data_IF_511393650716
#
_entry.id   IF_511393650716
#
_cell.length_a   1.000
_cell.length_b   1.000
_cell.length_c   1.000
_cell.angle_alpha   90.00
_cell.angle_beta   90.00
_cell.angle_gamma   90.00
#
_symmetry.space_group_name_H-M   'P 1'
#
loop_
_entity.id
_entity.type
_entity.pdbx_description
1 polymer ?
#
# COMPACT_ATOMS: atom_id res chain seq x y z
N UNK A 1 7.02 7.60 -14.90
CA UNK A 1 6.74 8.41 -13.51
C UNK A 1 7.86 8.69 -13.26
N UNK A 2 8.40 9.86 -12.58
CA UNK A 2 9.54 10.51 -12.42
C UNK A 2 10.08 10.10 -11.54
N UNK A 3 11.51 9.87 -10.99
CA UNK A 3 12.32 9.70 -9.99
C UNK A 3 12.03 10.27 -8.45
N UNK A 4 11.31 11.53 -8.93
CA UNK A 4 10.89 12.50 -7.59
C UNK A 4 9.55 12.19 -7.61
N UNK A 5 8.59 11.71 -8.40
CA UNK A 5 7.32 11.16 -8.12
C UNK A 5 7.59 9.78 -7.08
N UNK A 6 8.42 9.07 -7.38
CA UNK A 6 8.98 7.35 -7.13
C UNK A 6 9.45 7.94 -5.62
N UNK A 7 9.95 8.64 -5.26
CA UNK A 7 10.77 9.03 -3.97
C UNK A 7 9.00 9.83 -2.96
N UNK A 8 8.59 10.28 -3.55
CA UNK A 8 7.00 10.61 -2.45
C UNK A 8 6.01 9.20 -2.28
N UNK A 9 6.00 8.53 -3.35
CA UNK A 9 5.48 7.35 -3.34
C UNK A 9 5.91 6.03 -2.04
N UNK A 10 7.66 6.33 -2.44
CA UNK A 10 8.49 5.22 -1.09
C UNK A 10 8.54 6.07 0.20
N UNK A 11 8.04 7.29 0.62
CA UNK A 11 8.35 8.18 1.34
C UNK A 11 6.71 7.54 2.06
N UNK A 12 5.96 7.66 1.54
CA UNK A 12 4.26 7.28 1.79
C UNK A 12 4.44 5.56 2.41
N UNK A 13 5.06 4.60 1.61
CA UNK A 13 5.38 3.23 2.19
C UNK A 13 6.12 3.35 3.00
N UNK A 14 7.18 4.16 3.55
CA UNK A 14 7.93 3.79 4.88
C UNK A 14 7.32 4.14 5.91
N UNK A 15 6.11 5.61 5.84
CA UNK A 15 5.61 6.33 7.07
C UNK A 15 4.32 5.31 7.52
N UNK A 16 3.57 4.54 6.26
CA UNK A 16 2.98 3.62 6.38
C UNK A 16 3.52 2.69 7.50
N UNK A 17 4.41 1.99 6.99
CA UNK A 17 5.12 1.00 7.87
C UNK A 17 5.51 1.21 9.46
N UNK A 18 6.01 2.85 9.06
CA UNK A 18 6.50 2.87 10.76
C UNK A 18 5.15 2.87 11.72
N UNK A 19 3.92 3.73 10.87
CA UNK A 19 2.51 3.49 11.91
C UNK A 19 2.48 2.69 12.34
N UNK A 20 2.56 1.19 11.70
CA UNK A 20 2.11 -0.13 11.68
C UNK A 20 3.35 -0.55 13.11
N UNK A 21 4.72 -0.65 12.86
CA UNK A 21 5.36 -1.03 13.72
C UNK A 21 5.13 -0.83 15.17
N UNK A 22 4.44 1.16 15.07
CA UNK A 22 4.10 1.80 16.57
C UNK A 22 2.81 2.03 16.55
N UNK A 23 2.07 0.65 16.34
CA UNK A 23 0.71 0.64 16.33
C UNK A 23 -0.11 0.79 17.65
N UNK A 24 0.41 0.35 18.76
CA UNK A 24 0.41 0.96 19.90
C UNK A 24 -0.04 2.17 20.64
N UNK A 25 0.63 3.15 20.05
CA UNK A 25 0.93 4.22 20.03
C UNK A 25 0.28 5.39 19.16
N UNK A 26 -0.29 4.58 18.02
CA UNK A 26 -0.62 5.35 17.32
C UNK A 26 -2.50 5.50 17.18
N UNK A 27 -2.62 7.18 17.04
CA UNK A 27 -3.74 8.08 17.48
C UNK A 27 -4.81 8.07 16.11
N UNK A 28 -5.95 8.45 16.04
CA UNK A 28 -6.29 9.06 14.55
C UNK A 28 -5.66 10.00 14.16
N UNK A 29 -5.08 11.31 15.13
CA UNK A 29 -4.58 12.11 14.25
C UNK A 29 -3.20 12.08 13.96
N UNK A 30 -2.71 11.15 14.30
CA UNK A 30 -1.11 10.38 13.53
C UNK A 30 -1.81 10.19 12.23
N UNK A 31 -2.89 9.79 11.78
CA UNK A 31 -3.10 9.26 10.55
C UNK A 31 -3.82 10.87 9.63
N UNK A 32 -4.19 11.73 10.26
CA UNK A 32 -4.63 13.03 10.12
C UNK A 32 -3.59 13.31 9.40
N UNK A 33 -2.35 13.61 10.19
CA UNK A 33 -0.83 14.14 9.55
C UNK A 33 -0.50 13.27 8.30
N UNK A 34 -0.93 12.10 8.39
CA UNK A 34 0.03 11.14 7.15
C UNK A 34 -1.25 11.48 5.77
N UNK A 35 -2.20 11.94 6.07
CA UNK A 35 -3.14 12.42 5.09
C UNK A 35 -2.94 13.63 4.87
N UNK A 36 -2.67 14.36 5.25
CA UNK A 36 -1.92 15.96 5.12
C UNK A 36 -0.32 16.34 4.50
N UNK A 37 0.36 14.80 4.56
CA UNK A 37 1.39 14.65 4.26
C UNK A 37 1.68 13.96 2.55
N UNK A 38 1.03 13.48 2.47
CA UNK A 38 0.58 12.48 1.50
C UNK A 38 -0.43 12.81 0.63
N UNK A 39 -0.64 14.12 0.06
CA UNK A 39 -1.68 14.28 -1.18
C UNK A 39 -1.18 13.81 -1.93
N UNK A 40 -1.36 12.31 -2.44
CA UNK A 40 -0.50 12.05 -3.76
C UNK A 40 -1.61 10.90 -4.17
N UNK A 41 -1.77 10.74 -5.40
CA UNK A 41 -2.90 9.45 -5.83
C UNK A 41 -3.65 9.11 -4.91
N UNK A 42 -3.95 7.73 -5.24
CA UNK A 42 -4.93 6.67 -3.85
C UNK A 42 -4.54 7.00 -2.66
N UNK A 43 -3.22 7.61 -2.39
CA UNK A 43 -2.04 7.48 -1.05
C UNK A 43 -2.97 7.66 0.36
N UNK A 44 -4.10 8.53 0.11
CA UNK A 44 -4.86 8.27 1.37
C UNK A 44 -5.12 7.31 1.42
N UNK A 45 -6.07 6.18 0.70
CA UNK A 45 -5.93 4.25 0.86
C UNK A 45 -5.09 3.87 1.83
N UNK A 46 -3.86 4.10 1.81
CA UNK A 46 -2.56 3.43 2.19
C UNK A 46 -3.01 3.50 3.49
N UNK A 47 -3.30 5.29 4.16
CA UNK A 47 -3.46 5.42 5.66
C UNK A 47 -4.60 4.82 6.24
N UNK A 48 -5.97 5.06 5.25
CA UNK A 48 -6.92 4.79 6.00
C UNK A 48 -7.65 3.25 5.76
N UNK A 49 -7.54 2.86 4.53
CA UNK A 49 -7.87 1.31 4.58
C UNK A 49 -6.82 0.35 5.33
N UNK A 50 -5.38 0.36 4.35
CA UNK A 50 -4.39 -0.57 4.60
C UNK A 50 -4.12 -0.44 6.04
N UNK A 51 -3.29 1.10 6.97
CA UNK A 51 -2.89 1.52 8.37
C UNK A 51 -4.37 0.88 9.04
N UNK A 52 -4.63 2.26 8.62
CA UNK A 52 -5.43 2.99 10.56
C UNK A 52 -6.96 1.54 10.51
N UNK A 53 -7.56 0.89 9.51
CA UNK A 53 -8.42 -0.32 9.41
C UNK A 53 -7.82 -1.57 10.28
N UNK A 54 -6.68 -1.80 9.92
CA UNK A 54 -5.58 -2.73 10.06
C UNK A 54 -5.45 -2.57 12.11
N UNK A 55 -4.88 -1.24 12.35
CA UNK A 55 -4.68 -0.66 13.71
C UNK A 55 -5.94 -1.03 14.51
N UNK A 56 -6.95 -0.22 13.76
CA UNK A 56 -8.17 -0.60 14.60
C UNK A 56 -8.39 -1.94 14.67
N UNK A 57 -8.48 -2.96 14.08
CA UNK A 57 -8.30 -4.51 14.01
C UNK A 57 -8.12 -4.98 15.07
N UNK A 58 -6.32 -4.61 15.09
CA UNK A 58 -5.34 -4.87 16.05
C UNK A 58 -5.60 -4.26 17.08
N UNK A 59 -6.27 -3.48 17.56
CA UNK A 59 -6.83 -2.76 19.09
C UNK A 59 -8.02 -2.98 19.82
N UNK A 60 -8.85 -4.03 18.71
CA UNK A 60 -10.27 -4.51 18.94
C UNK A 60 -10.13 -5.80 19.26
N UNK A 61 -8.47 -6.29 19.58
CA UNK A 61 -8.36 -7.53 19.79
C UNK A 61 -8.17 -9.20 19.09
N UNK A 62 -7.83 -8.37 17.18
CA UNK A 62 -7.16 -9.19 16.46
C UNK A 62 -6.18 -9.40 16.83
N UNK A 63 -5.53 -10.99 16.24
CA UNK A 63 -4.07 -10.98 16.18
C UNK A 63 -3.20 -10.23 14.91
N UNK A 64 -2.40 -9.59 15.28
CA UNK A 64 -1.21 -8.68 14.55
C UNK A 64 -0.65 -9.84 13.54
N UNK A 65 -0.04 -9.88 12.65
CA UNK A 65 1.02 -10.07 11.74
C UNK A 65 2.48 -9.53 12.65
N UNK A 66 2.95 -10.66 12.60
CA UNK A 66 4.50 -10.21 13.04
C UNK A 66 5.59 -8.66 12.20
N UNK A 67 5.72 -8.10 13.18
CA UNK A 67 6.65 -6.63 12.87
C UNK A 67 7.23 -6.98 10.75
N UNK A 68 8.21 -7.85 11.04
CA UNK A 68 8.26 -8.69 9.93
C UNK A 68 7.67 -8.69 8.83
N UNK A 69 6.48 -9.40 8.40
CA UNK A 69 5.76 -9.64 7.95
C UNK A 69 5.29 -8.47 7.58
N UNK A 70 4.69 -7.23 8.45
CA UNK A 70 4.26 -5.81 8.16
C UNK A 70 5.71 -5.21 6.91
N UNK A 71 6.44 -5.47 7.91
CA UNK A 71 7.73 -4.30 6.62
C UNK A 71 7.94 -5.26 5.17
N UNK A 72 7.98 -6.54 5.37
CA UNK A 72 7.92 -6.93 4.04
C UNK A 72 6.51 -6.80 3.31
N UNK A 73 5.52 -6.78 3.59
CA UNK A 73 4.50 -6.55 2.69
C UNK A 73 4.22 -5.14 2.43
N UNK A 74 5.04 -4.20 2.85
CA UNK A 74 4.54 -2.82 2.40
C UNK A 74 6.04 -2.59 1.40
N UNK A 75 7.32 -3.39 1.67
CA UNK A 75 8.32 -3.53 0.65
C UNK A 75 8.14 -3.81 -0.39
N UNK A 76 7.26 -5.51 -0.43
CA UNK A 76 7.03 -6.23 -1.74
C UNK A 76 6.01 -5.09 -2.36
N UNK A 77 5.15 -4.77 -2.00
CA UNK A 77 4.45 -4.00 -2.69
C UNK A 77 4.63 -2.76 -3.62
N UNK A 78 5.48 -1.85 -2.21
CA UNK A 78 6.57 -0.89 -2.74
C UNK A 78 6.93 -1.37 -3.96
N UNK A 79 7.83 -2.31 -4.25
CA UNK A 79 8.25 -2.89 -4.87
C UNK A 79 7.84 -3.33 -6.25
N UNK A 80 6.52 -3.97 -6.21
CA UNK A 80 5.40 -4.02 -7.16
C UNK A 80 5.01 -3.04 -7.84
N UNK A 81 4.85 -1.66 -6.88
CA UNK A 81 4.41 -0.47 -7.57
C UNK A 81 5.21 0.27 -8.40
N UNK A 82 6.50 0.04 -7.93
CA UNK A 82 7.75 0.78 -8.70
C UNK A 82 8.01 0.17 -10.53
N UNK A 83 7.66 -1.50 -10.20
CA UNK A 83 8.16 -1.86 -11.49
C UNK A 83 6.92 -1.63 -12.42
N UNK A 84 5.78 -1.34 -11.83
CA UNK A 84 4.32 -1.47 -12.34
C UNK A 84 3.89 0.46 -12.58
N UNK A 85 5.62 1.26 -12.59
CA UNK A 85 4.78 2.55 -11.96
C UNK A 85 4.56 3.25 -13.58
N UNK A 86 5.07 2.87 -14.42
CA UNK A 86 4.78 3.39 -15.78
C UNK A 86 3.53 2.12 -16.79
N UNK A 87 2.87 2.41 -16.78
CA UNK A 87 1.39 1.57 -17.10
C UNK A 87 1.39 2.00 -18.80
N UNK A 88 1.31 0.67 -19.56
CA UNK A 88 1.10 0.84 -20.68
C UNK A 88 -0.57 -0.26 -21.29
N UNK A 89 -0.68 -0.17 -22.29
CA UNK A 89 -1.80 -1.23 -22.74
C UNK A 89 -1.89 -2.38 -23.29
N UNK A 90 -0.37 -3.09 -22.97
CA UNK A 90 -0.72 -4.30 -23.58
C UNK A 90 -0.83 -5.65 -21.91
N UNK A 91 -1.86 -6.74 -22.87
CA UNK A 91 -2.31 -7.23 -22.23
C UNK A 91 -0.72 -8.24 -20.88
N UNK A 92 -0.06 -8.48 -21.69
CA UNK A 92 1.39 -8.71 -21.19
C UNK A 92 1.92 -8.09 -19.85
N UNK A 93 1.42 -6.61 -19.63
CA UNK A 93 1.78 -5.59 -18.14
C UNK A 93 0.62 -5.79 -17.35
N UNK A 94 -0.49 -6.21 -17.52
CA UNK A 94 -1.67 -6.05 -17.00
C UNK A 94 -1.79 -7.65 -16.01
N UNK A 95 -1.37 -8.80 -16.87
CA UNK A 95 -1.28 -10.06 -16.09
C UNK A 95 -0.20 -10.03 -15.82
N UNK A 96 0.69 -9.39 -15.87
CA UNK A 96 2.40 -9.86 -14.99
C UNK A 96 2.14 -8.71 -13.42
N UNK A 97 1.06 -7.77 -13.63
CA UNK A 97 0.71 -7.32 -12.50
C UNK A 97 0.01 -8.04 -11.42
N UNK A 98 -1.24 -8.44 -11.73
CA UNK A 98 -2.25 -9.21 -11.55
C UNK A 98 -1.47 -10.31 -10.98
N UNK A 99 -0.35 -11.32 -11.85
CA UNK A 99 0.15 -12.25 -11.08
C UNK A 99 0.56 -11.63 -10.33
N UNK A 100 1.78 -10.66 -10.40
CA UNK A 100 1.96 -10.26 -8.52
C UNK A 100 1.36 -9.75 -7.09
N UNK A 101 0.42 -9.24 -7.72
CA UNK A 101 -0.86 -8.95 -6.52
C UNK A 101 -1.14 -10.58 -6.23
N UNK A 102 -1.54 -11.47 -6.85
CA UNK A 102 -1.77 -12.89 -6.75
C UNK A 102 -0.76 -13.42 -5.74
N UNK A 103 0.32 -13.35 -6.10
CA UNK A 103 1.39 -14.31 -5.46
C UNK A 103 1.70 -13.31 -4.26
N UNK A 104 2.03 -12.21 -3.90
CA UNK A 104 1.89 -11.51 -2.76
C UNK A 104 0.54 -11.82 -1.87
N UNK A 105 -0.49 -11.67 -2.39
CA UNK A 105 -1.89 -12.29 -1.80
C UNK A 105 -1.57 -13.36 -0.99
N UNK A 106 -0.92 -14.32 -1.99
CA UNK A 106 -1.06 -15.83 -1.27
C UNK A 106 -0.19 -15.92 -0.24
N UNK A 107 1.28 -15.21 -0.34
CA UNK A 107 2.28 -15.39 0.56
C UNK A 107 1.61 -14.67 2.52
N UNK A 108 0.96 -13.84 2.20
CA UNK A 108 0.47 -13.15 3.21
C UNK A 108 -1.23 -13.64 3.82
N UNK A 109 -1.41 -14.81 3.35
CA UNK A 109 -2.61 -15.57 3.62
C UNK A 109 -3.65 -15.02 3.34
N UNK A 110 -3.75 -13.60 2.48
CA UNK A 110 -4.96 -12.98 2.18
C UNK A 110 -5.90 -12.23 2.79
N UNK A 111 -4.79 -12.08 3.53
CA UNK A 111 -5.64 -11.12 5.18
C UNK A 111 -6.51 -9.87 4.23
N UNK A 112 -7.47 -9.32 5.55
CA UNK A 112 -8.01 -7.74 5.12
C UNK A 112 -6.67 -6.78 4.81
N UNK A 113 -5.80 -7.09 5.25
CA UNK A 113 -4.86 -6.20 5.50
C UNK A 113 -4.27 -6.04 4.46
N UNK A 114 -4.01 -7.28 3.67
CA UNK A 114 -3.29 -7.29 2.36
C UNK A 114 -4.29 -7.01 1.13
N UNK A 115 -5.51 -7.84 0.97
CA UNK A 115 -6.00 -7.38 0.25
C UNK A 115 -6.24 -5.61 -0.11
N UNK A 116 -6.27 -4.93 1.36
CA UNK A 116 -6.59 -3.39 1.12
C UNK A 116 -4.86 -2.58 0.60
N UNK A 117 -4.12 -3.56 0.57
CA UNK A 117 -2.70 -2.78 0.71
C UNK A 117 -2.77 -3.36 -0.78
N UNK A 118 -2.46 -4.15 -1.75
CA UNK A 118 -2.79 -4.74 -2.85
C UNK A 118 -3.49 -4.24 -4.03
N UNK A 119 -4.70 -4.38 -3.49
CA UNK A 119 -5.68 -4.08 -4.51
C UNK A 119 -6.45 -2.75 -4.44
N UNK A 120 -6.95 -2.28 -3.26
CA UNK A 120 -7.02 -0.76 -2.82
C UNK A 120 -6.12 0.66 -2.72
N UNK A 121 -5.18 0.18 -2.88
CA UNK A 121 -3.51 1.17 -2.42
C UNK A 121 -3.20 0.62 -4.52
N UNK A 122 -2.30 -0.51 -4.26
CA UNK A 122 -1.35 -0.75 -5.63
C UNK A 122 -2.43 -0.60 -6.80
N UNK A 123 -3.14 -1.60 -7.22
CA UNK A 123 -4.05 -1.73 -8.23
C UNK A 123 -4.80 -0.89 -8.18
N UNK A 124 -5.31 0.25 -7.65
CA UNK A 124 -6.16 1.53 -8.13
C UNK A 124 -5.11 2.43 -8.53
N UNK A 125 -4.46 2.78 -7.73
CA UNK A 125 -3.22 3.42 -8.06
C UNK A 125 -2.87 3.61 -9.18
N UNK A 126 -2.42 2.24 -10.41
CA UNK A 126 -1.79 1.55 -10.90
C UNK A 126 -3.03 1.86 -12.53
N UNK A 127 -4.24 1.68 -12.12
CA UNK A 127 -5.19 2.06 -12.72
C UNK A 127 -5.60 3.97 -13.19
N UNK A 128 -5.48 4.62 -11.33
CA UNK A 128 -5.43 6.01 -11.81
C UNK A 128 -4.46 6.44 -13.14
N UNK A 129 -2.90 5.99 -12.70
CA UNK A 129 -2.41 6.58 -13.73
C UNK A 129 -2.31 6.25 -14.75
N UNK A 130 -2.57 4.88 -15.41
CA UNK A 130 -2.86 4.47 -16.68
C UNK A 130 -4.03 5.50 -16.99
N UNK A 131 -4.78 5.89 -16.78
CA UNK A 131 -6.49 6.73 -16.70
C UNK A 131 -5.94 8.17 -17.05
N UNK A 132 -4.99 8.35 -17.02
CA UNK A 132 -4.59 10.02 -16.59
C UNK A 132 -3.22 9.74 -17.75
N UNK A 133 -2.96 9.00 -18.55
CA UNK A 133 -2.60 8.81 -19.54
C UNK A 133 -2.72 8.95 -20.98
N UNK A 134 -4.35 8.31 -20.65
CA UNK A 134 -5.03 8.49 -21.75
C UNK A 134 -5.83 9.69 -21.92
#
# INVERSE_FOLDING_TARGET
MSEEQLKRYWQAYTDAWMLMKNWKKVMKEHIEEMLSKHDIGVMRRLFCLAVWQEIKRVKAGGEPLLEKDYQRAFTYTWKLFKKYSDPNDSDEYWDGLIYGIKDLGKEFGESQFIKNLLIHVLLEEIERIYREKI
#
